data_IF_352521155895
#
_entry.id   IF_352521155895
#
_cell.length_a   1.000
_cell.length_b   1.000
_cell.length_c   1.000
_cell.angle_alpha   90.00
_cell.angle_beta   90.00
_cell.angle_gamma   90.00
#
_symmetry.space_group_name_H-M   'P 1'
#
loop_
_entity.id
_entity.type
_entity.pdbx_description
1 polymer ?
#
# COMPACT_ATOMS: atom_id res chain seq x y z
N UNK A 1 -11.58 -22.72 -31.65
CA UNK A 1 -12.48 -22.37 -30.74
C UNK A 1 -12.33 -20.64 -30.74
N UNK A 2 -13.40 -20.17 -30.56
CA UNK A 2 -12.77 -18.96 -30.41
C UNK A 2 -12.30 -18.53 -28.69
N UNK A 3 -11.53 -17.47 -28.56
CA UNK A 3 -11.32 -16.96 -27.11
C UNK A 3 -12.51 -16.25 -26.76
N UNK A 4 -12.74 -16.77 -25.82
CA UNK A 4 -14.13 -15.48 -25.26
C UNK A 4 -13.12 -14.82 -25.00
N UNK A 5 -13.09 -13.52 -25.46
CA UNK A 5 -13.11 -12.41 -25.25
C UNK A 5 -13.41 -11.55 -23.82
N UNK A 6 -13.05 -11.91 -22.92
CA UNK A 6 -13.74 -10.93 -21.20
C UNK A 6 -13.94 -9.81 -21.59
N UNK A 7 -15.29 -9.06 -21.74
CA UNK A 7 -15.82 -7.81 -21.32
C UNK A 7 -15.53 -7.49 -20.01
N UNK A 8 -14.35 -6.51 -20.22
CA UNK A 8 -14.19 -5.61 -18.46
C UNK A 8 -15.18 -4.56 -18.61
N UNK A 9 -16.36 -4.89 -17.54
CA UNK A 9 -17.03 -3.46 -17.33
C UNK A 9 -16.24 -2.65 -16.23
N UNK A 10 -16.45 -1.28 -16.15
CA UNK A 10 -16.05 -0.64 -15.40
C UNK A 10 -16.63 -0.88 -13.65
N UNK A 11 -15.70 -0.87 -12.68
CA UNK A 11 -16.57 -1.36 -11.39
C UNK A 11 -16.04 -0.26 -10.51
N UNK A 12 -16.93 0.20 -10.30
CA UNK A 12 -16.87 1.36 -8.53
C UNK A 12 -16.38 0.83 -7.21
N UNK A 13 -16.19 -0.48 -7.68
CA UNK A 13 -15.84 -1.12 -6.36
C UNK A 13 -14.28 -0.65 -5.37
N UNK A 14 -13.82 -0.26 -5.01
CA UNK A 14 -12.81 -0.39 -4.09
C UNK A 14 -11.78 -1.16 -4.57
N UNK A 15 -10.23 -1.11 -4.26
CA UNK A 15 -9.38 -2.14 -4.80
C UNK A 15 -8.79 -2.58 -3.61
N UNK A 16 -9.20 -4.12 -3.56
CA UNK A 16 -9.18 -5.09 -2.40
C UNK A 16 -7.81 -5.08 -1.45
N UNK A 17 -7.34 -5.13 -0.47
CA UNK A 17 -6.00 -5.26 0.33
C UNK A 17 -5.26 -6.19 -0.43
N UNK A 18 -5.43 -7.22 -0.46
CA UNK A 18 -4.79 -8.47 -1.41
C UNK A 18 -4.62 -8.30 -2.73
N UNK A 19 -4.91 -6.80 -3.34
CA UNK A 19 -4.43 -7.13 -4.79
C UNK A 19 -2.66 -6.68 -4.48
N UNK A 20 -1.96 -7.41 -6.08
CA UNK A 20 -0.74 -7.34 -5.69
C UNK A 20 -0.05 -6.16 -6.71
N UNK A 21 1.04 -5.51 -6.37
CA UNK A 21 1.64 -4.51 -7.24
C UNK A 21 2.89 -5.85 -7.61
N UNK A 22 3.65 -5.69 -8.92
CA UNK A 22 4.64 -6.45 -9.04
C UNK A 22 5.79 -5.85 -8.47
N UNK A 23 6.63 -6.86 -7.91
CA UNK A 23 7.92 -6.71 -7.41
C UNK A 23 8.66 -5.70 -7.47
N UNK A 24 8.99 -5.61 -9.28
CA UNK A 24 9.57 -5.02 -10.44
C UNK A 24 9.28 -3.82 -10.51
N UNK A 25 7.96 -3.59 -10.03
CA UNK A 25 7.54 -1.91 -10.04
C UNK A 25 8.45 -0.55 -8.89
N UNK A 26 9.20 -0.16 -10.04
CA UNK A 26 9.70 1.04 -9.74
C UNK A 26 9.32 2.01 -8.39
N UNK A 27 8.13 2.45 -8.22
CA UNK A 27 7.31 3.06 -7.15
C UNK A 27 7.65 2.10 -5.76
N UNK A 28 7.26 0.59 -5.94
CA UNK A 28 7.66 0.23 -4.33
C UNK A 28 9.20 -0.22 -4.24
N UNK A 29 9.97 -0.19 -4.85
CA UNK A 29 11.57 -0.64 -4.85
C UNK A 29 12.17 1.12 -4.11
N UNK A 30 11.55 2.31 -4.49
CA UNK A 30 11.77 3.22 -3.91
C UNK A 30 10.99 3.66 -2.75
N UNK A 31 9.92 3.37 -2.38
CA UNK A 31 9.21 3.23 -1.11
C UNK A 31 9.62 2.21 -0.28
N UNK A 32 9.85 1.11 -0.45
CA UNK A 32 10.72 0.45 0.70
C UNK A 32 12.24 1.27 1.11
N UNK A 33 13.00 1.52 -0.16
CA UNK A 33 14.39 2.21 0.10
C UNK A 33 14.86 3.29 0.40
N UNK A 34 13.38 4.43 0.75
CA UNK A 34 13.18 5.22 1.72
C UNK A 34 13.32 5.00 3.31
N UNK A 35 12.58 3.41 4.12
CA UNK A 35 12.48 3.15 4.74
C UNK A 35 14.19 2.44 5.65
N UNK A 36 14.35 2.71 6.94
CA UNK A 36 15.83 2.74 7.85
C UNK A 36 15.82 0.70 7.48
N UNK A 37 16.87 0.50 7.65
CA UNK A 37 16.98 -1.15 7.35
C UNK A 37 16.38 -1.60 8.87
N UNK A 38 16.47 -1.49 9.72
CA UNK A 38 15.41 -1.69 11.10
C UNK A 38 13.68 -1.55 10.99
N UNK A 39 13.67 -0.58 10.22
CA UNK A 39 11.72 -0.63 9.85
C UNK A 39 11.93 -1.42 8.84
N UNK A 40 12.97 -1.77 7.72
CA UNK A 40 12.31 -2.97 6.97
C UNK A 40 12.22 -4.17 7.56
N UNK A 41 12.83 -4.90 8.14
CA UNK A 41 12.98 -5.94 8.97
C UNK A 41 12.03 -5.88 9.84
N UNK A 42 11.44 -4.75 11.11
CA UNK A 42 10.37 -4.94 11.25
C UNK A 42 9.07 -5.10 10.95
N UNK A 43 9.12 -4.06 10.13
CA UNK A 43 7.97 -4.73 8.85
C UNK A 43 7.54 -5.68 7.92
N UNK A 44 8.92 -6.50 7.91
CA UNK A 44 8.70 -7.73 6.92
C UNK A 44 8.07 -9.17 8.40
N UNK A 45 8.63 -9.05 9.34
CA UNK A 45 8.84 -9.29 10.72
C UNK A 45 6.75 -9.12 10.66
N UNK A 46 6.43 -7.92 11.11
CA UNK A 46 4.90 -7.46 10.76
C UNK A 46 3.94 -8.33 10.11
N UNK A 47 4.40 -8.21 8.92
CA UNK A 47 3.51 -9.01 7.52
C UNK A 47 3.51 -10.60 8.00
N UNK A 48 4.19 -11.13 8.88
CA UNK A 48 4.46 -12.56 9.09
C UNK A 48 3.75 -12.74 10.26
N UNK A 49 3.36 -11.92 11.13
CA UNK A 49 2.05 -12.01 12.07
C UNK A 49 0.78 -12.49 11.93
N UNK A 50 0.38 -13.60 12.47
CA UNK A 50 -1.07 -14.03 12.10
C UNK A 50 -2.17 -13.48 11.75
N UNK A 51 -1.61 -12.01 12.33
CA UNK A 51 -2.57 -11.25 12.12
C UNK A 51 -2.80 -10.56 10.65
N UNK A 52 -1.92 -10.82 9.95
CA UNK A 52 -1.77 -10.17 8.60
C UNK A 52 -1.22 -11.30 7.49
N UNK A 53 -0.47 -12.32 8.09
CA UNK A 53 0.16 -13.40 6.67
C UNK A 53 -0.69 -13.99 6.28
N UNK A 54 -2.09 -14.18 6.21
CA UNK A 54 -3.36 -14.49 5.19
C UNK A 54 -3.47 -13.04 3.90
N UNK A 55 -3.26 -11.92 4.59
CA UNK A 55 -2.99 -10.49 3.60
C UNK A 55 -2.17 -10.23 2.88
N UNK A 56 -0.84 -10.70 3.64
CA UNK A 56 0.73 -10.30 3.23
C UNK A 56 1.53 -11.99 2.83
N UNK A 57 0.85 -12.28 2.57
CA UNK A 57 1.14 -14.05 2.02
C UNK A 57 2.48 -14.09 1.66
N UNK A 58 4.24 -14.54 2.11
CA UNK A 58 5.19 -14.68 1.37
C UNK A 58 4.87 -15.86 0.32
N UNK A 59 6.16 -16.16 -0.83
CA UNK A 59 6.29 -16.88 -1.34
C UNK A 59 7.42 -18.15 -0.58
N UNK A 60 6.31 -19.59 -0.63
CA UNK A 60 7.01 -20.53 0.27
C UNK A 60 8.03 -21.44 -0.55
N UNK A 61 8.23 -22.48 -0.53
CA UNK A 61 9.14 -23.90 -1.07
C UNK A 61 7.99 -24.41 -2.20
N UNK A 62 6.42 -24.68 -1.08
CA UNK A 62 5.80 -25.27 -2.02
C UNK A 62 4.91 -25.00 -2.62
N UNK A 63 4.93 -23.07 -3.03
CA UNK A 63 4.70 -22.25 -4.20
C UNK A 63 5.62 -22.78 -5.45
N UNK A 64 6.74 -22.78 -4.83
CA UNK A 64 7.70 -23.26 -6.70
C UNK A 64 7.46 -24.52 -6.88
N UNK A 65 7.34 -26.14 -5.77
CA UNK A 65 6.65 -26.87 -6.08
C UNK A 65 5.55 -27.18 -6.97
N UNK A 66 4.73 -26.36 -7.24
CA UNK A 66 3.19 -26.59 -7.61
C UNK A 66 3.78 -26.15 -9.24
N UNK A 67 4.69 -24.83 -9.26
CA UNK A 67 4.75 -24.54 -10.48
C UNK A 67 5.77 -25.45 -11.04
N UNK A 68 6.32 -26.30 -11.16
CA UNK A 68 7.13 -27.10 -11.96
C UNK A 68 6.32 -28.15 -12.24
N UNK A 69 5.45 -27.90 -11.97
CA UNK A 69 4.52 -29.31 -12.67
C UNK A 69 3.45 -28.63 -13.58
N UNK A 70 3.15 -27.44 -13.51
CA UNK A 70 2.64 -27.04 -14.34
C UNK A 70 3.53 -25.96 -16.03
N UNK A 71 4.62 -25.59 -16.08
CA UNK A 71 5.52 -24.90 -17.33
C UNK A 71 6.68 -25.12 -16.59
N UNK A 72 7.49 -26.32 -17.74
CA UNK A 72 8.57 -26.79 -17.44
C UNK A 72 9.96 -25.88 -17.83
N UNK A 73 9.95 -24.46 -17.30
CA UNK A 73 11.23 -23.56 -18.13
C UNK A 73 11.12 -22.57 -16.72
N UNK A 74 11.47 -22.63 -15.85
CA UNK A 74 11.49 -21.94 -13.95
C UNK A 74 12.55 -20.92 -14.13
N UNK A 75 12.39 -19.73 -14.17
CA UNK A 75 13.29 -18.43 -13.67
C UNK A 75 14.07 -18.69 -12.41
N UNK A 76 12.95 -19.10 -11.24
CA UNK A 76 13.11 -19.58 -10.24
C UNK A 76 14.67 -20.24 -9.73
N UNK A 77 15.37 -20.94 -10.79
CA UNK A 77 16.45 -21.62 -10.71
C UNK A 77 18.13 -20.64 -10.49
N UNK A 78 17.46 -18.94 -10.82
CA UNK A 78 18.67 -18.36 -11.02
C UNK A 78 18.44 -17.01 -10.03
N UNK A 79 17.45 -17.73 -9.18
CA UNK A 79 16.80 -16.83 -8.01
C UNK A 79 17.90 -16.62 -7.04
N UNK A 80 18.75 -15.60 -6.27
CA UNK A 80 19.93 -15.71 -5.02
C UNK A 80 19.30 -15.88 -3.90
N UNK A 81 18.23 -16.23 -3.36
CA UNK A 81 17.09 -16.16 -2.36
C UNK A 81 16.21 -17.42 -2.56
N UNK A 82 16.66 -18.93 -1.52
CA UNK A 82 15.88 -20.16 -1.48
C UNK A 82 14.50 -19.54 -0.58
N UNK A 83 13.68 -20.27 -1.07
CA UNK A 83 12.03 -20.09 -0.62
C UNK A 83 12.58 -20.95 0.57
N UNK A 84 12.06 -19.75 1.80
CA UNK A 84 11.72 -20.47 3.08
C UNK A 84 11.07 -21.95 2.80
N UNK A 85 10.58 -22.59 3.73
CA UNK A 85 9.53 -24.20 4.25
C UNK A 85 8.44 -23.47 4.77
N UNK A 86 8.74 -22.99 5.46
CA UNK A 86 7.36 -22.10 6.31
C UNK A 86 7.46 -20.65 6.75
N UNK A 87 6.52 -20.32 6.96
CA UNK A 87 6.51 -18.98 8.28
C UNK A 87 7.61 -18.82 8.88
N UNK A 88 7.42 -20.00 10.13
CA UNK A 88 8.20 -19.83 11.53
C UNK A 88 9.69 -19.58 10.82
N UNK A 89 10.06 -20.66 9.69
CA UNK A 89 11.71 -20.76 9.46
C UNK A 89 11.57 -19.39 8.65
N UNK A 90 10.68 -18.34 8.24
CA UNK A 90 11.03 -17.29 7.36
C UNK A 90 10.87 -15.78 8.92
N UNK A 91 10.16 -16.23 9.32
CA UNK A 91 10.42 -15.48 10.51
C UNK A 91 12.06 -15.78 11.57
N UNK A 92 12.49 -16.71 11.24
CA UNK A 92 13.45 -17.17 11.59
C UNK A 92 14.84 -16.24 10.93
N UNK A 93 14.82 -16.12 9.36
CA UNK A 93 15.42 -15.50 8.63
C UNK A 93 15.52 -13.89 8.96
N UNK A 94 14.34 -13.76 9.41
CA UNK A 94 14.29 -12.49 9.58
C UNK A 94 15.12 -11.47 10.96
N UNK A 95 14.64 -12.45 11.76
CA UNK A 95 15.30 -12.48 13.32
C UNK A 95 16.64 -12.25 12.82
N UNK A 96 17.65 -13.14 12.49
CA UNK A 96 18.84 -13.46 12.04
C UNK A 96 19.54 -12.13 11.14
N UNK A 97 18.88 -11.50 10.56
CA UNK A 97 18.85 -10.43 9.44
C UNK A 97 18.81 -9.08 10.62
N UNK A 98 18.19 -9.01 11.48
CA UNK A 98 18.28 -7.92 12.66
C UNK A 98 19.34 -7.93 13.16
N UNK A 99 19.84 -9.38 13.98
CA UNK A 99 20.86 -9.27 14.90
C UNK A 99 22.02 -9.54 14.24
N UNK A 100 22.16 -9.56 13.07
CA UNK A 100 23.76 -9.84 12.27
C UNK A 100 23.55 -8.36 11.36
N UNK A 101 24.80 -7.81 11.33
CA UNK A 101 25.17 -6.63 10.31
C UNK A 101 24.97 -7.03 9.02
N UNK A 102 24.53 -6.40 8.13
CA UNK A 102 23.86 -5.96 6.50
C UNK A 102 23.73 -4.75 6.15
N UNK A 103 23.61 -4.52 5.05
CA UNK A 103 23.20 -3.28 3.68
C UNK A 103 21.45 -3.54 4.22
N UNK A 104 21.30 -2.04 3.79
CA UNK A 104 19.85 -1.82 3.54
C UNK A 104 19.19 -2.39 2.59
N UNK A 105 20.22 -2.31 1.24
CA UNK A 105 19.48 -3.29 -0.55
C UNK A 105 19.46 -4.14 -0.36
N UNK A 106 20.12 -5.11 0.54
CA UNK A 106 20.35 -6.36 1.04
C UNK A 106 18.92 -6.95 1.09
N UNK A 107 18.49 -6.21 2.25
CA UNK A 107 16.74 -6.36 3.13
C UNK A 107 15.73 -6.26 1.95
N UNK A 108 15.93 -5.08 1.63
CA UNK A 108 15.15 -4.73 -0.10
C UNK A 108 14.92 -6.00 -0.80
N UNK A 109 16.35 -6.64 -1.45
CA UNK A 109 15.90 -7.42 -2.59
C UNK A 109 16.15 -9.04 -1.81
N UNK A 110 16.32 -9.29 -0.55
CA UNK A 110 15.37 -10.01 -0.19
C UNK A 110 14.09 -10.17 -0.25
N UNK A 111 13.45 -8.97 -0.03
CA UNK A 111 12.05 -8.74 0.28
C UNK A 111 12.07 -8.69 -1.10
N UNK A 112 11.93 -8.18 -2.35
CA UNK A 112 10.92 -7.98 -3.48
C UNK A 112 11.53 -9.31 -4.50
N UNK A 113 12.75 -9.73 -4.18
CA UNK A 113 13.80 -10.73 -5.36
C UNK A 113 13.66 -12.42 -4.41
N UNK A 114 13.24 -12.11 -3.18
CA UNK A 114 13.32 -13.40 -2.42
C UNK A 114 11.68 -13.85 -1.95
N UNK A 115 11.16 -12.94 -0.56
CA UNK A 115 10.24 -13.56 0.11
C UNK A 115 8.59 -13.37 -0.62
N UNK A 116 8.36 -11.87 -1.35
CA UNK A 116 7.26 -11.47 -1.79
C UNK A 116 7.83 -11.27 -3.78
N UNK A 117 8.85 -12.42 -3.95
CA UNK A 117 8.93 -12.07 -5.59
C UNK A 117 7.48 -11.87 -6.10
N UNK A 118 6.60 -12.11 -6.10
CA UNK A 118 5.53 -12.33 -6.95
C UNK A 118 4.88 -11.17 -6.80
N UNK A 119 5.29 -10.09 -5.78
CA UNK A 119 4.61 -9.07 -5.44
C UNK A 119 4.54 -8.61 -4.33
N UNK A 120 3.94 -7.28 -4.14
CA UNK A 120 3.76 -6.86 -2.63
C UNK A 120 2.33 -6.45 -3.06
N UNK A 121 1.32 -7.01 -1.47
CA UNK A 121 0.00 -6.80 -1.38
C UNK A 121 -0.29 -4.70 -0.99
N UNK A 122 -1.50 -4.18 -1.71
CA UNK A 122 -1.84 -2.76 -1.27
C UNK A 122 -1.63 -2.75 -0.10
N UNK A 123 -1.91 -3.72 0.84
CA UNK A 123 -2.32 -3.57 2.35
C UNK A 123 -0.54 -3.30 2.69
N UNK A 124 0.90 -4.44 2.52
CA UNK A 124 1.88 -4.16 2.40
C UNK A 124 2.37 -3.14 2.15
N UNK A 125 2.07 -2.56 1.26
CA UNK A 125 2.54 -0.97 0.46
C UNK A 125 2.04 0.12 1.74
N UNK A 126 0.59 0.31 2.08
CA UNK A 126 0.06 0.86 2.94
C UNK A 126 0.85 1.39 4.12
N UNK A 127 1.22 -0.14 4.46
CA UNK A 127 1.95 -0.44 6.00
C UNK A 127 3.23 0.92 5.66
N UNK A 128 4.02 0.16 4.94
CA UNK A 128 5.18 1.00 4.54
C UNK A 128 4.76 2.64 4.22
N UNK A 129 3.98 2.75 3.58
CA UNK A 129 4.10 4.58 3.60
C UNK A 129 3.67 4.79 4.72
N UNK A 130 2.90 4.21 5.66
CA UNK A 130 2.41 4.99 7.15
C UNK A 130 3.23 4.67 7.92
N UNK A 131 4.42 3.72 7.81
CA UNK A 131 5.37 3.52 8.66
C UNK A 131 6.85 4.78 8.57
N UNK A 132 7.02 4.99 6.95
CA UNK A 132 7.67 6.06 6.06
C UNK A 132 7.56 7.62 7.23
N UNK A 133 6.12 7.71 7.22
CA UNK A 133 5.51 9.23 7.65
C UNK A 133 5.56 9.09 9.04
N UNK A 134 5.52 8.33 9.85
CA UNK A 134 5.91 8.02 11.52
C UNK A 134 7.11 8.30 12.07
N UNK A 135 8.05 7.44 10.87
CA UNK A 135 9.40 7.48 11.08
C UNK A 135 10.07 9.05 10.46
N UNK A 136 9.84 9.78 9.49
CA UNK A 136 10.09 10.98 9.06
C UNK A 136 9.26 12.34 9.14
N UNK A 137 8.29 12.42 10.51
CA UNK A 137 7.49 13.09 10.88
C UNK A 137 8.18 14.90 9.98
N UNK A 138 9.30 14.84 9.95
CA UNK A 138 9.63 16.45 10.04
C UNK A 138 10.35 16.85 8.51
N UNK A 139 10.79 15.97 7.58
CA UNK A 139 11.31 15.26 6.60
C UNK A 139 10.88 14.78 5.36
N UNK A 140 9.68 14.07 5.57
CA UNK A 140 8.53 13.82 4.72
C UNK A 140 7.87 13.86 4.09
N UNK A 141 6.72 14.68 4.42
CA UNK A 141 5.56 15.41 4.03
C UNK A 141 5.25 17.09 4.17
N UNK A 142 4.50 17.76 2.82
CA UNK A 142 3.91 19.01 3.40
C UNK A 142 2.89 18.82 3.73
N UNK A 143 2.68 19.24 5.10
CA UNK A 143 1.20 19.17 5.37
C UNK A 143 0.29 20.41 5.06
N UNK A 144 -0.82 20.11 4.44
CA UNK A 144 -2.08 21.22 4.84
C UNK A 144 -3.25 20.74 5.80
N UNK A 145 -3.37 22.37 7.01
CA UNK A 145 -4.32 22.27 7.92
C UNK A 145 -5.59 22.75 7.28
N UNK A 146 -6.75 21.67 7.31
CA UNK A 146 -8.20 22.67 7.37
C UNK A 146 -9.10 22.49 8.26
N UNK A 147 -9.60 23.31 8.15
CA UNK A 147 -10.70 23.06 9.87
C UNK A 147 -12.10 22.91 9.10
N UNK A 148 -12.98 22.11 9.88
CA UNK A 148 -13.84 21.48 10.04
C UNK A 148 -14.87 22.93 10.10
N UNK A 149 -16.01 23.59 9.24
CA UNK A 149 -16.80 24.00 9.38
C UNK A 149 -18.22 23.83 9.73
N UNK A 150 -19.06 23.74 10.58
CA UNK A 150 -20.35 23.66 10.72
C UNK A 150 -21.30 24.06 9.81
N UNK A 151 -22.18 22.67 8.58
CA UNK A 151 -22.89 23.53 7.58
C UNK A 151 -23.95 24.09 8.38
N UNK A 152 -24.20 25.21 8.29
CA UNK A 152 -25.27 26.21 9.63
C UNK A 152 -26.17 26.58 8.09
N UNK A 153 -27.43 25.87 8.47
CA UNK A 153 -28.39 26.35 7.35
C UNK A 153 -28.36 28.10 7.14
N UNK A 154 -28.77 28.33 6.28
CA UNK A 154 -28.65 29.94 5.60
C UNK A 154 -29.11 30.95 6.33
N UNK A 155 -29.38 30.27 7.45
CA UNK A 155 -30.38 31.99 8.17
C UNK A 155 -29.60 32.30 9.59
N UNK A 156 -28.58 31.97 9.58
CA UNK A 156 -27.53 32.93 10.72
C UNK A 156 -26.48 33.22 10.04
N UNK A 157 -25.88 34.66 10.02
CA UNK A 157 -25.15 34.98 9.82
C UNK A 157 -23.85 34.94 10.35
N UNK A 158 -22.58 34.54 9.24
CA UNK A 158 -21.86 34.23 9.47
C UNK A 158 -20.44 34.95 10.65
N UNK A 159 -20.95 35.88 10.57
CA UNK A 159 -20.49 36.93 11.25
C UNK A 159 -20.89 37.22 13.00
N UNK A 160 -21.29 36.03 13.54
CA UNK A 160 -21.58 35.89 14.67
C UNK A 160 -20.94 34.78 15.40
N UNK A 161 -20.34 34.04 14.93
CA UNK A 161 -19.96 32.82 15.47
C UNK A 161 -18.39 33.00 15.91
N UNK A 162 -17.96 34.06 14.92
CA UNK A 162 -16.14 34.66 15.77
C UNK A 162 -16.06 35.51 16.42
N UNK A 163 -17.46 36.29 17.26
CA UNK A 163 -17.22 37.09 18.33
C UNK A 163 -17.17 36.82 19.36
N UNK A 164 -17.74 34.72 19.86
CA UNK A 164 -17.02 34.85 21.12
C UNK A 164 -16.32 33.65 20.77
N UNK A 165 -15.09 34.11 21.47
CA UNK A 165 -13.59 33.26 21.68
C UNK A 165 -13.86 32.40 22.49
N UNK A 166 -15.24 31.15 21.99
CA UNK A 166 -15.59 29.84 22.48
C UNK A 166 -15.23 28.87 21.55
N UNK A 167 -14.81 28.69 21.30
CA UNK A 167 -13.69 27.75 20.64
C UNK A 167 -13.86 26.28 20.72
N UNK A 168 -15.52 26.18 21.22
CA UNK A 168 -16.26 24.97 21.11
C UNK A 168 -17.09 24.83 20.03
N UNK A 169 -16.19 24.51 18.94
CA UNK A 169 -17.26 24.17 17.53
C UNK A 169 -17.34 22.69 18.09
N UNK A 170 -18.41 21.82 18.77
CA UNK A 170 -18.70 20.42 19.07
C UNK A 170 -18.11 19.27 17.12
N UNK A 171 -16.59 19.21 17.46
CA UNK A 171 -16.27 18.13 16.51
C UNK A 171 -16.95 16.67 16.49
N UNK A 172 -17.56 16.20 15.30
CA UNK A 172 -18.29 15.00 15.09
C UNK A 172 -17.97 13.75 15.60
N UNK A 173 -18.53 13.14 16.66
CA UNK A 173 -17.66 11.75 16.94
C UNK A 173 -17.39 10.97 15.80
N UNK A 174 -15.52 10.88 15.73
CA UNK A 174 -15.19 10.02 14.54
C UNK A 174 -15.12 8.52 14.87
N UNK A 175 -15.68 7.69 14.01
CA UNK A 175 -15.69 6.34 13.93
C UNK A 175 -14.83 6.11 12.40
N UNK A 176 -13.94 5.48 12.51
CA UNK A 176 -13.02 5.22 11.47
C UNK A 176 -13.76 4.32 10.26
N UNK A 177 -14.13 3.63 10.50
CA UNK A 177 -14.93 2.21 9.61
C UNK A 177 -16.43 3.27 8.93
N UNK A 178 -17.47 3.67 9.73
CA UNK A 178 -17.90 4.70 9.33
C UNK A 178 -17.73 5.66 8.07
N UNK A 179 -16.50 6.21 8.57
CA UNK A 179 -15.83 7.33 7.95
C UNK A 179 -14.96 7.02 6.72
N UNK A 180 -14.73 5.68 6.45
CA UNK A 180 -14.11 5.04 5.38
C UNK A 180 -14.57 4.98 4.50
N UNK A 181 -16.14 4.10 4.98
CA UNK A 181 -16.91 3.44 3.79
C UNK A 181 -18.40 4.43 3.22
N UNK A 182 -17.60 6.13 4.14
CA UNK A 182 -18.63 6.99 3.71
C UNK A 182 -17.50 7.38 2.12
N UNK A 183 -16.16 8.04 2.75
CA UNK A 183 -15.46 8.34 1.64
C UNK A 183 -15.55 7.40 0.42
N UNK A 184 -15.12 6.52 0.38
CA UNK A 184 -15.37 5.20 -0.16
C UNK A 184 -16.58 4.93 -1.11
N UNK A 185 -17.92 5.66 -0.90
CA UNK A 185 -19.44 5.71 -1.26
C UNK A 185 -19.06 6.94 -2.29
N UNK A 186 -18.25 8.30 -1.98
CA UNK A 186 -18.09 9.44 -2.66
C UNK A 186 -17.56 9.57 -3.56
N UNK A 187 -16.32 8.79 -3.18
CA UNK A 187 -14.65 8.94 -4.53
C UNK A 187 -15.24 8.08 -5.43
N UNK A 188 -16.15 6.84 -4.91
CA UNK A 188 -15.89 5.36 -6.04
C UNK A 188 -16.39 5.91 -7.73
N UNK A 189 -17.23 6.67 -7.70
CA UNK A 189 -18.06 6.96 -9.10
C UNK A 189 -16.23 7.38 -9.76
N UNK A 190 -16.14 8.31 -8.92
CA UNK A 190 -14.56 9.31 -10.01
C UNK A 190 -13.72 8.55 -10.10
N UNK A 191 -12.97 7.78 -9.05
CA UNK A 191 -11.32 7.08 -9.10
C UNK A 191 -12.01 5.34 -8.33
N UNK A 192 -10.98 4.83 -9.43
CA UNK A 192 -10.15 3.62 -8.54
C UNK A 192 -9.33 3.84 -7.45
N UNK A 193 -9.82 3.67 -6.18
CA UNK A 193 -8.92 3.35 -5.11
C UNK A 193 -8.84 2.54 -4.20
N UNK A 194 -7.60 2.34 -3.52
CA UNK A 194 -7.66 1.63 -2.70
C UNK A 194 -7.04 2.44 -1.41
N UNK A 195 -8.01 2.08 0.30
CA UNK A 195 -8.01 2.89 1.23
C UNK A 195 -7.35 2.14 2.43
N UNK A 196 -6.74 2.38 2.82
CA UNK A 196 -6.41 2.44 4.18
C UNK A 196 -5.93 3.10 5.73
N UNK A 197 -6.81 2.72 6.48
CA UNK A 197 -7.04 3.71 7.53
C UNK A 197 -5.86 3.19 8.72
N UNK A 198 -5.45 3.74 9.15
CA UNK A 198 -4.25 3.62 10.72
C UNK A 198 -4.21 4.55 12.04
N UNK A 199 -4.03 4.33 12.96
CA UNK A 199 -3.88 4.69 14.15
C UNK A 199 -2.81 5.18 14.43
N UNK A 200 -1.93 6.88 14.38
CA UNK A 200 -0.92 6.52 14.68
C UNK A 200 -0.16 6.07 16.18
N UNK A 201 1.36 5.45 16.17
CA UNK A 201 1.07 4.67 17.57
C UNK A 201 2.18 5.60 18.28
N UNK A 202 2.33 7.14 17.87
CA UNK A 202 3.22 7.96 18.43
C UNK A 202 2.40 9.52 19.14
N UNK A 203 1.10 9.40 18.37
CA UNK A 203 0.83 10.52 17.96
C UNK A 203 -1.16 10.51 18.45
N UNK A 204 -1.64 11.49 18.88
CA UNK A 204 -3.22 10.81 18.86
C UNK A 204 -4.04 11.71 17.46
N UNK A 205 -3.29 10.92 16.49
CA UNK A 205 -3.92 11.14 15.01
C UNK A 205 -4.29 9.94 14.24
N UNK A 206 -4.90 10.05 13.88
CA UNK A 206 -5.66 8.52 12.46
C UNK A 206 -5.65 9.50 11.12
N UNK A 207 -4.57 8.38 10.16
CA UNK A 207 -4.10 8.29 9.23
C UNK A 207 -5.16 7.64 8.45
N UNK A 208 -5.69 8.33 7.22
CA UNK A 208 -6.12 7.89 6.16
C UNK A 208 -5.88 7.92 4.99
N UNK A 209 -5.29 6.57 4.31
CA UNK A 209 -3.97 6.86 2.82
C UNK A 209 -5.47 6.25 1.65
N UNK A 210 -5.23 7.11 0.48
CA UNK A 210 -5.87 7.30 -0.72
C UNK A 210 -5.09 6.75 -1.43
N UNK A 211 -5.11 5.72 -2.13
CA UNK A 211 -4.31 5.36 -3.24
C UNK A 211 -4.81 5.37 -4.18
N UNK A 212 -4.78 6.04 -5.14
CA UNK A 212 -5.75 6.24 -6.41
C UNK A 212 -4.79 5.53 -8.01
N UNK A 213 -5.79 4.68 -8.63
CA UNK A 213 -5.53 4.30 -9.71
C UNK A 213 -5.45 4.85 -11.17
N UNK A 214 -5.07 5.50 -11.70
CA UNK A 214 -5.41 5.91 -13.18
C UNK A 214 -6.29 5.52 -14.75
N UNK A 215 -6.70 3.94 -13.86
CA UNK A 215 -7.11 3.41 -15.00
C UNK A 215 -8.56 2.68 -14.26
N UNK A 216 -9.78 2.97 -14.85
CA UNK A 216 -11.46 2.26 -14.52
C UNK A 216 -11.40 0.99 -14.85
N UNK A 217 -10.43 0.27 -15.03
CA UNK A 217 -10.80 -0.87 -15.99
C UNK A 217 -10.08 -1.87 -14.45
N UNK A 218 -10.60 -3.22 -14.56
CA UNK A 218 -9.51 -3.99 -13.65
C UNK A 218 -8.34 -4.00 -14.42
N UNK A 219 -7.39 -4.02 -13.17
CA UNK A 219 -6.04 -4.29 -14.05
C UNK A 219 -6.59 -6.08 -13.86
N UNK A 220 -6.33 -6.42 -15.37
CA UNK A 220 -6.37 -8.20 -15.17
C UNK A 220 -4.56 -8.78 -14.66
N UNK A 221 -4.64 -10.20 -14.49
CA UNK A 221 -3.36 -10.54 -13.70
C UNK A 221 -2.39 -10.86 -15.05
N UNK A 222 -2.44 -10.20 -16.04
CA UNK A 222 -2.27 -10.16 -17.64
C UNK A 222 -1.11 -8.81 -17.47
N UNK A 223 -2.19 -8.06 -16.97
CA UNK A 223 -1.86 -6.31 -17.52
C UNK A 223 -0.74 -5.58 -16.68
N UNK A 224 -0.62 -6.63 -15.77
CA UNK A 224 1.09 -6.27 -15.10
C UNK A 224 2.18 -4.80 -15.98
N UNK A 225 1.97 -5.53 -17.41
CA UNK A 225 2.91 -4.73 -18.15
C UNK A 225 2.40 -3.23 -18.52
N UNK A 226 0.99 -2.56 -18.55
CA UNK A 226 0.71 -1.73 -18.72
C UNK A 226 1.19 -0.63 -17.70
N UNK A 227 1.23 -0.50 -16.16
CA UNK A 227 1.52 0.26 -15.30
C UNK A 227 3.34 0.42 -15.66
N UNK A 228 4.21 -0.10 -16.29
CA UNK A 228 5.33 -0.11 -16.95
C UNK A 228 5.42 1.14 -17.70
N UNK A 229 4.76 1.11 -18.73
CA UNK A 229 4.80 2.27 -19.89
C UNK A 229 4.41 3.26 -19.09
N UNK A 230 3.40 3.68 -18.57
CA UNK A 230 2.61 5.25 -17.82
C UNK A 230 3.54 6.35 -17.06
N UNK A 231 4.56 5.19 -16.06
CA UNK A 231 5.68 5.78 -15.21
C UNK A 231 7.03 6.25 -15.96
N UNK A 232 7.19 5.78 -17.12
CA UNK A 232 8.12 6.04 -18.04
C UNK A 232 8.00 7.12 -18.80
N UNK A 233 6.99 7.69 -19.38
CA UNK A 233 5.85 8.96 -19.99
C UNK A 233 5.75 10.33 -19.47
N UNK A 234 6.05 10.41 -18.25
CA UNK A 234 6.04 11.92 -17.67
C UNK A 234 7.34 12.80 -17.96
N UNK A 235 7.83 12.69 -19.29
CA UNK A 235 9.07 13.55 -19.25
C UNK A 235 8.08 14.58 -20.61
N UNK A 236 7.83 15.65 -20.67
CA UNK A 236 7.72 16.43 -21.53
C UNK A 236 6.60 16.45 -22.52
N UNK A 237 5.61 17.20 -21.91
CA UNK A 237 4.81 18.17 -23.78
C UNK A 237 4.42 19.80 -22.70
N UNK A 238 5.39 20.72 -22.66
CA UNK A 238 4.78 22.28 -22.83
C UNK A 238 4.90 22.43 -24.19
N UNK A 239 3.39 23.35 -24.25
CA UNK A 239 3.58 23.88 -25.56
C UNK A 239 4.04 25.09 -25.41
N UNK A 240 4.59 25.25 -27.02
CA UNK A 240 5.34 26.04 -27.60
C UNK A 240 5.20 26.71 -28.74
#
# INVERSE_FOLDING_TARGET
>A
MARRTSVLVPSAASLHDTFRIPANTTSLVKSLGKLSRASLIALALQWLDDEYVHICRPYLSRDAEQRWDADGEDDDDANPYDPATSIEELRGIYTDLQERRGGKREVVNRILEGDWRNGLTLRQLAMADILYIEDNPAAAHRWTALQLVPSVDKKEPWHKINDSNDISVPLPRFHGATFLKSIQNEISPLVKAHYYISRSASLPLTFVRIFIVDSPYPISKTTTQCLHRRFKDNLSCVPG
#
